data_IF_663015301009
#
_entry.id   IF_663015301009
#
_cell.length_a   1.000
_cell.length_b   1.000
_cell.length_c   1.000
_cell.angle_alpha   90.00
_cell.angle_beta   90.00
_cell.angle_gamma   90.00
#
_symmetry.space_group_name_H-M   'P 1'
#
loop_
_entity.id
_entity.type
_entity.pdbx_description
1 polymer ?
#
# COMPACT_ATOMS: atom_id res chain seq x y z
N UNK A 1 41.06 -19.33 0.32
CA UNK A 1 42.33 -20.08 -0.17
C UNK A 1 43.19 -18.83 -0.04
N UNK A 2 44.36 -19.06 0.78
CA UNK A 2 45.16 -18.19 0.62
C UNK A 2 47.18 -18.70 0.10
N UNK A 3 47.43 -17.84 -0.34
CA UNK A 3 48.91 -18.12 -0.89
C UNK A 3 49.87 -18.62 -0.28
N UNK A 4 50.61 -19.35 -0.14
CA UNK A 4 51.84 -19.85 0.80
C UNK A 4 52.81 -18.52 0.20
N UNK A 5 53.51 -17.55 0.78
CA UNK A 5 54.40 -16.61 0.33
C UNK A 5 55.75 -17.12 0.23
N UNK A 6 56.08 -18.10 0.63
CA UNK A 6 57.34 -18.84 1.27
C UNK A 6 57.63 -19.78 0.08
N UNK A 7 56.70 -20.25 -0.67
CA UNK A 7 56.76 -21.49 -1.73
C UNK A 7 56.20 -21.34 -3.00
N UNK A 8 55.68 -20.02 -3.09
CA UNK A 8 55.64 -19.02 -3.95
C UNK A 8 56.89 -18.76 -4.28
N UNK A 9 57.83 -17.91 -3.80
CA UNK A 9 58.98 -17.32 -4.03
C UNK A 9 60.25 -18.06 -4.31
N UNK A 10 60.10 -19.52 -3.16
CA UNK A 10 61.05 -20.41 -3.87
C UNK A 10 60.74 -21.22 -5.00
N UNK A 11 59.64 -21.48 -5.43
CA UNK A 11 59.39 -22.03 -6.93
C UNK A 11 59.28 -21.02 -7.85
N UNK A 12 59.84 -19.64 -7.87
CA UNK A 12 60.01 -18.74 -8.70
C UNK A 12 58.77 -18.28 -9.41
N UNK A 13 57.15 -18.11 -8.50
CA UNK A 13 56.05 -17.94 -9.13
C UNK A 13 55.77 -16.85 -8.00
N UNK A 14 55.41 -15.36 -8.27
CA UNK A 14 54.90 -14.39 -7.76
C UNK A 14 53.30 -14.73 -7.48
N UNK A 15 53.22 -13.74 -6.23
CA UNK A 15 51.93 -14.12 -5.47
C UNK A 15 51.15 -13.60 -6.56
N UNK A 16 50.96 -12.33 -7.70
CA UNK A 16 50.09 -11.51 -8.07
C UNK A 16 49.62 -12.79 -9.67
N UNK A 17 50.96 -13.23 -10.33
CA UNK A 17 50.21 -14.93 -10.94
C UNK A 17 49.44 -16.32 -10.28
N UNK A 18 49.70 -16.03 -9.34
CA UNK A 18 48.50 -17.10 -8.56
C UNK A 18 47.53 -16.49 -8.30
N UNK A 19 47.22 -15.14 -8.17
CA UNK A 19 46.46 -14.44 -7.78
C UNK A 19 45.30 -14.45 -8.86
N UNK A 20 45.93 -14.32 -10.47
CA UNK A 20 45.32 -14.23 -11.60
C UNK A 20 45.15 -15.30 -12.11
N UNK A 21 45.70 -16.23 -11.61
CA UNK A 21 45.19 -17.40 -12.09
C UNK A 21 44.16 -18.17 -11.64
N UNK A 22 43.74 -17.78 -9.86
CA UNK A 22 42.82 -17.96 -9.67
C UNK A 22 41.29 -17.39 -9.66
N UNK A 23 41.61 -16.23 -10.02
CA UNK A 23 40.72 -14.79 -10.54
C UNK A 23 39.91 -15.53 -11.93
N UNK A 24 40.79 -15.94 -13.15
CA UNK A 24 40.76 -16.75 -14.12
C UNK A 24 39.79 -17.66 -14.10
N UNK A 25 39.73 -18.64 -13.45
CA UNK A 25 39.24 -19.80 -13.09
C UNK A 25 38.07 -19.70 -12.18
N UNK A 26 37.56 -18.67 -11.48
CA UNK A 26 36.65 -18.57 -10.68
C UNK A 26 36.00 -17.24 -11.24
N UNK A 27 36.06 -16.25 -11.94
CA UNK A 27 35.24 -15.17 -12.44
C UNK A 27 35.51 -15.49 -13.97
N UNK A 28 36.47 -16.23 -14.64
CA UNK A 28 36.45 -15.82 -15.73
C UNK A 28 37.45 -14.89 -16.34
N UNK A 29 37.71 -14.78 -17.48
CA UNK A 29 38.58 -13.39 -18.26
C UNK A 29 38.15 -13.15 -19.48
N UNK A 30 37.57 -11.75 -19.72
CA UNK A 30 37.08 -11.27 -20.69
C UNK A 30 38.45 -11.07 -21.88
N UNK A 31 38.37 -12.02 -22.98
CA UNK A 31 39.76 -11.75 -23.92
C UNK A 31 39.26 -10.98 -24.74
N UNK A 32 38.14 -10.34 -24.87
CA UNK A 32 37.42 -9.55 -25.89
C UNK A 32 36.09 -8.57 -25.56
N UNK A 33 35.66 -8.04 -26.55
CA UNK A 33 34.43 -7.66 -27.33
C UNK A 33 34.31 -7.54 -28.67
N UNK A 34 32.80 -8.53 -29.00
CA UNK A 34 31.88 -8.71 -30.17
C UNK A 34 30.99 -7.86 -30.30
N UNK A 35 31.04 -7.16 -31.72
CA UNK A 35 29.92 -6.81 -32.19
C UNK A 35 28.42 -7.55 -32.80
N UNK A 36 27.74 -8.18 -31.87
CA UNK A 36 26.85 -8.87 -32.61
C UNK A 36 25.38 -7.77 -33.17
N UNK A 37 25.18 -8.37 -34.35
CA UNK A 37 24.43 -8.26 -35.63
C UNK A 37 22.75 -7.63 -33.82
N UNK A 38 22.31 -6.76 -34.08
CA UNK A 38 20.74 -6.38 -33.30
C UNK A 38 21.36 -5.97 -31.54
N UNK A 39 22.63 -5.77 -31.59
CA UNK A 39 22.91 -5.37 -30.07
C UNK A 39 23.32 -4.03 -29.91
N UNK A 40 22.94 -3.53 -29.39
CA UNK A 40 23.24 -2.04 -29.27
C UNK A 40 24.54 -1.33 -28.33
N UNK A 41 25.42 -2.77 -27.82
CA UNK A 41 26.46 -2.48 -27.06
C UNK A 41 27.23 -3.48 -27.08
N UNK A 42 28.66 -3.67 -27.25
CA UNK A 42 29.64 -4.42 -27.23
C UNK A 42 29.64 -5.64 -26.53
N UNK A 43 29.55 -6.97 -27.09
CA UNK A 43 29.46 -7.73 -25.54
C UNK A 43 31.02 -8.77 -25.11
N UNK A 44 30.96 -8.54 -24.10
CA UNK A 44 31.75 -9.21 -23.96
C UNK A 44 32.11 -11.14 -24.24
N UNK A 45 33.71 -11.38 -24.55
CA UNK A 45 33.55 -12.48 -25.24
C UNK A 45 34.19 -12.93 -23.82
N UNK A 46 33.68 -13.65 -22.88
CA UNK A 46 34.71 -14.47 -21.55
C UNK A 46 34.60 -15.60 -21.75
N UNK A 47 36.15 -16.00 -21.36
CA UNK A 47 36.29 -17.86 -21.10
C UNK A 47 36.21 -17.98 -19.29
N UNK A 48 35.17 -18.60 -19.44
CA UNK A 48 35.14 -19.61 -18.18
C UNK A 48 34.92 -21.03 -17.93
N UNK A 49 35.24 -21.30 -17.04
CA UNK A 49 35.09 -22.61 -16.72
C UNK A 49 33.54 -23.06 -16.40
N UNK A 50 32.84 -24.27 -16.93
CA UNK A 50 31.50 -24.64 -17.02
C UNK A 50 31.32 -24.96 -16.06
N UNK A 51 30.18 -24.41 -14.86
CA UNK A 51 29.58 -24.63 -13.86
C UNK A 51 29.70 -25.75 -13.06
N UNK A 52 29.72 -26.82 -14.15
CA UNK A 52 29.66 -28.49 -13.87
C UNK A 52 31.25 -28.77 -13.70
N UNK A 53 32.23 -28.36 -13.46
CA UNK A 53 33.78 -28.19 -13.14
C UNK A 53 34.14 -27.25 -12.49
N UNK A 54 33.14 -26.36 -11.54
CA UNK A 54 33.57 -25.58 -11.03
C UNK A 54 33.76 -26.04 -9.22
N UNK A 55 34.58 -25.58 -8.55
CA UNK A 55 34.50 -25.54 -6.94
C UNK A 55 34.57 -27.44 -6.60
N UNK A 56 36.04 -27.53 -7.16
CA UNK A 56 36.45 -28.94 -6.12
C UNK A 56 38.12 -28.30 -5.87
N UNK A 57 38.20 -27.79 -4.50
CA UNK A 57 39.58 -28.35 -4.16
C UNK A 57 40.77 -28.91 -4.65
N UNK A 58 40.36 -30.01 -5.45
CA UNK A 58 40.53 -31.13 -6.09
C UNK A 58 41.03 -30.50 -7.59
N UNK A 59 40.75 -29.61 -8.03
CA UNK A 59 40.56 -29.02 -9.94
C UNK A 59 42.55 -27.85 -9.53
N UNK A 60 42.48 -27.77 -8.49
CA UNK A 60 43.69 -26.38 -7.82
C UNK A 60 45.24 -27.56 -7.80
N UNK A 61 44.86 -28.68 -8.18
CA UNK A 61 45.90 -29.76 -8.09
C UNK A 61 46.35 -29.97 -9.71
N UNK A 62 45.17 -29.72 -10.35
CA UNK A 62 45.41 -30.12 -12.02
C UNK A 62 45.60 -28.61 -12.75
N UNK A 63 46.26 -27.61 -11.93
CA UNK A 63 46.08 -26.07 -12.68
C UNK A 63 47.85 -25.59 -12.60
N UNK A 64 48.37 -25.64 -13.26
CA UNK A 64 49.72 -25.45 -13.28
C UNK A 64 50.23 -23.80 -13.80
N UNK A 65 51.16 -23.40 -13.14
CA UNK A 65 51.67 -22.00 -13.23
C UNK A 65 52.82 -22.22 -13.54
N UNK A 66 53.29 -21.38 -14.98
CA UNK A 66 55.02 -21.71 -14.93
C UNK A 66 55.63 -20.45 -14.32
N UNK A 67 56.91 -21.15 -13.82
CA UNK A 67 58.03 -20.29 -13.06
C UNK A 67 58.86 -19.49 -13.98
N UNK A 68 59.29 -18.36 -13.63
CA UNK A 68 60.05 -17.57 -14.49
C UNK A 68 61.08 -18.52 -15.16
N UNK A 69 61.21 -19.90 -14.88
CA UNK A 69 62.26 -20.77 -15.39
C UNK A 69 61.98 -21.60 -16.31
N UNK A 70 60.57 -21.49 -16.56
CA UNK A 70 59.63 -22.21 -17.60
C UNK A 70 59.43 -23.93 -16.98
N UNK A 71 59.07 -24.00 -15.67
CA UNK A 71 59.20 -25.36 -14.86
C UNK A 71 57.19 -25.09 -14.55
N UNK A 72 57.00 -26.08 -15.31
CA UNK A 72 55.28 -25.86 -14.27
C UNK A 72 55.37 -26.51 -13.22
N UNK A 73 54.33 -25.80 -12.28
CA UNK A 73 54.45 -25.63 -10.17
C UNK A 73 52.96 -25.97 -10.43
N UNK A 74 52.21 -26.68 -9.22
CA UNK A 74 50.99 -27.14 -9.62
C UNK A 74 50.44 -26.18 -8.57
N UNK A 75 49.63 -25.82 -8.61
CA UNK A 75 48.76 -24.39 -7.90
C UNK A 75 48.82 -25.11 -6.31
N UNK A 76 47.65 -26.43 -6.68
CA UNK A 76 47.70 -26.74 -5.01
C UNK A 76 49.13 -26.72 -3.99
N UNK A 77 50.34 -27.06 -4.71
CA UNK A 77 51.51 -26.50 -3.62
C UNK A 77 52.24 -25.28 -3.18
N UNK A 78 50.91 -24.04 -3.84
CA UNK A 78 51.33 -22.99 -3.67
C UNK A 78 50.18 -21.96 -2.90
N UNK A 79 49.18 -22.66 -2.53
CA UNK A 79 48.27 -22.48 -2.02
C UNK A 79 47.67 -23.17 -0.88
N UNK A 80 47.02 -22.70 0.46
CA UNK A 80 46.27 -23.56 1.58
C UNK A 80 45.11 -23.25 1.45
N UNK A 81 43.99 -24.23 1.41
CA UNK A 81 42.48 -24.20 1.48
C UNK A 81 42.41 -24.31 3.34
N UNK A 82 41.51 -23.20 3.05
CA UNK A 82 41.00 -23.22 4.81
C UNK A 82 39.14 -23.17 4.42
N UNK A 83 38.66 -23.47 5.08
CA UNK A 83 37.39 -23.88 5.13
C UNK A 83 36.99 -23.08 6.43
N UNK A 84 36.07 -21.92 5.54
CA UNK A 84 35.49 -20.65 6.52
C UNK A 84 34.06 -20.38 6.14
N UNK A 85 33.29 -19.83 7.64
CA UNK A 85 32.11 -19.58 6.68
C UNK A 85 32.02 -18.36 6.27
N UNK A 86 31.26 -18.21 5.07
CA UNK A 86 30.82 -17.04 4.34
C UNK A 86 29.83 -16.17 5.03
N UNK A 87 30.72 -14.59 5.12
CA UNK A 87 29.39 -13.73 6.12
C UNK A 87 28.50 -13.39 4.91
N UNK A 88 27.62 -13.22 5.71
CA UNK A 88 26.01 -13.11 5.61
C UNK A 88 26.30 -11.83 5.06
N UNK A 89 25.56 -11.11 3.93
CA UNK A 89 25.39 -9.43 3.32
C UNK A 89 25.14 -8.92 4.49
N UNK A 90 25.57 -7.31 5.21
CA UNK A 90 25.24 -6.67 5.97
C UNK A 90 24.15 -6.31 4.93
N UNK A 91 22.39 -6.18 5.48
CA UNK A 91 21.82 -5.56 5.20
C UNK A 91 21.31 -4.04 5.63
N UNK A 92 20.81 -2.75 5.09
CA UNK A 92 20.63 -1.86 5.83
C UNK A 92 19.49 -1.18 5.17
N UNK A 93 18.64 -0.49 5.96
CA UNK A 93 17.77 0.21 5.58
C UNK A 93 17.69 1.90 6.91
N UNK A 94 17.43 3.10 5.86
CA UNK A 94 17.61 3.90 6.99
C UNK A 94 19.04 4.18 7.49
N UNK A 95 20.08 3.75 7.34
CA UNK A 95 21.85 3.51 7.79
C UNK A 95 21.64 2.80 9.05
N UNK A 96 20.26 2.22 9.19
CA UNK A 96 20.31 0.89 10.09
C UNK A 96 20.74 -0.34 10.11
N UNK A 97 21.73 -0.98 10.64
CA UNK A 97 21.56 -2.74 10.10
C UNK A 97 20.43 -3.51 10.20
N UNK A 98 19.83 -4.24 9.69
CA UNK A 98 18.50 -4.97 9.70
C UNK A 98 18.70 -6.46 8.99
N UNK A 99 17.78 -6.88 9.28
CA UNK A 99 17.58 -8.54 8.81
C UNK A 99 16.31 -8.70 8.42
N UNK A 100 15.72 -8.91 7.08
CA UNK A 100 14.70 -9.24 6.35
C UNK A 100 14.03 -10.31 6.93
N UNK A 101 12.96 -10.68 7.48
CA UNK A 101 12.57 -12.29 7.49
C UNK A 101 11.11 -11.93 6.88
N UNK A 102 10.76 -12.71 5.83
CA UNK A 102 9.59 -12.63 4.96
C UNK A 102 9.01 -14.33 5.03
N UNK A 103 7.64 -14.25 4.62
CA UNK A 103 7.13 -15.49 4.97
C UNK A 103 6.03 -15.27 3.93
N UNK A 104 5.05 -16.53 3.37
CA UNK A 104 4.10 -16.43 2.25
C UNK A 104 2.93 -16.88 3.08
N UNK A 105 1.40 -16.27 2.54
CA UNK A 105 -0.06 -16.63 3.63
C UNK A 105 -0.45 -17.08 2.93
N UNK A 106 -1.07 -18.22 2.61
CA UNK A 106 -1.68 -19.40 1.91
C UNK A 106 -3.09 -19.12 2.02
N UNK A 107 -3.80 -18.87 3.37
CA UNK A 107 -5.26 -18.80 3.63
C UNK A 107 -5.93 -17.27 4.45
N UNK A 108 -4.96 -16.77 5.14
CA UNK A 108 -5.85 -15.41 5.20
C UNK A 108 -4.59 -13.84 5.15
N UNK A 109 -5.60 -13.19 4.96
CA UNK A 109 -5.16 -11.75 4.46
C UNK A 109 -4.33 -11.32 5.63
N UNK A 110 -3.05 -10.84 4.93
CA UNK A 110 -2.09 -10.42 5.67
C UNK A 110 -2.11 -9.37 6.95
N UNK A 111 -3.26 -9.00 7.01
CA UNK A 111 -3.74 -8.30 8.10
C UNK A 111 -3.60 -8.85 9.59
N UNK A 112 -4.44 -9.82 9.17
CA UNK A 112 -5.13 -10.53 10.49
C UNK A 112 -3.28 -11.65 11.20
N UNK A 113 -2.98 -12.10 10.33
CA UNK A 113 -1.88 -12.74 10.49
C UNK A 113 -0.48 -12.06 11.05
N UNK A 114 -0.30 -10.74 10.53
CA UNK A 114 0.33 -9.47 11.23
C UNK A 114 0.46 -9.45 12.68
N UNK A 115 -1.40 -8.79 13.10
CA UNK A 115 -1.63 -8.31 13.87
C UNK A 115 -2.09 -9.45 15.06
N UNK A 116 -2.03 -11.17 14.64
CA UNK A 116 -1.79 -12.08 15.59
C UNK A 116 -0.47 -12.21 15.92
N UNK A 117 0.27 -12.53 15.03
CA UNK A 117 1.79 -12.48 15.03
C UNK A 117 2.71 -11.05 16.15
N UNK A 118 2.14 -9.79 15.87
CA UNK A 118 2.24 -8.56 16.41
C UNK A 118 1.97 -8.57 17.74
N UNK A 119 0.92 -9.11 18.54
CA UNK A 119 0.62 -9.62 19.81
C UNK A 119 1.77 -10.67 20.69
N UNK A 120 1.74 -11.50 19.99
CA UNK A 120 3.15 -12.46 20.53
C UNK A 120 4.22 -12.14 20.35
N UNK A 121 4.84 -11.14 19.66
CA UNK A 121 5.90 -11.00 19.48
C UNK A 121 6.31 -9.49 20.17
N UNK A 122 5.69 -8.99 20.47
CA UNK A 122 5.81 -7.84 21.09
C UNK A 122 5.85 -7.60 22.59
N UNK A 123 7.12 -7.54 22.97
CA UNK A 123 7.27 -7.28 24.59
C UNK A 123 8.11 -9.06 24.70
N UNK A 124 8.33 -9.65 23.73
CA UNK A 124 8.65 -11.15 23.93
C UNK A 124 10.32 -11.13 24.12
N UNK A 125 10.84 -11.55 25.86
CA UNK A 125 12.12 -11.49 26.31
C UNK A 125 13.12 -12.23 25.17
N UNK A 126 14.55 -11.81 24.23
CA UNK A 126 14.91 -12.33 23.79
C UNK A 126 16.06 -12.67 24.67
N UNK A 127 16.54 -11.51 25.77
CA UNK A 127 17.85 -11.62 26.49
C UNK A 127 17.40 -10.95 27.88
N UNK A 128 18.31 -11.30 28.80
CA UNK A 128 17.93 -10.99 30.18
C UNK A 128 17.64 -9.10 30.32
N UNK A 129 18.46 -8.71 29.40
CA UNK A 129 18.15 -7.19 29.50
C UNK A 129 17.44 -6.15 28.36
N UNK A 130 17.37 -7.36 27.40
CA UNK A 130 16.28 -7.08 25.80
C UNK A 130 15.31 -7.49 25.61
N UNK A 131 13.83 -6.92 25.07
CA UNK A 131 13.34 -7.27 25.00
C UNK A 131 12.52 -6.68 23.42
N UNK A 132 11.84 -7.35 22.57
CA UNK A 132 11.48 -7.17 21.25
C UNK A 132 10.11 -6.15 21.72
N UNK A 133 10.65 -5.24 20.77
CA UNK A 133 9.61 -4.07 20.38
C UNK A 133 8.88 -4.39 18.62
N UNK A 134 7.35 -4.84 18.54
CA UNK A 134 7.28 -4.32 17.31
C UNK A 134 6.91 -3.26 17.03
N UNK A 135 6.95 -2.55 15.82
CA UNK A 135 6.25 -1.70 14.88
C UNK A 135 5.89 -1.08 14.29
N UNK A 136 5.80 -0.03 13.10
CA UNK A 136 5.33 0.69 12.14
C UNK A 136 4.00 -0.15 11.55
N UNK A 137 2.78 -0.54 12.59
CA UNK A 137 1.69 -0.77 12.05
C UNK A 137 0.68 -0.01 12.29
N UNK A 138 1.09 1.57 12.74
CA UNK A 138 0.36 2.74 12.98
C UNK A 138 0.31 3.36 11.38
N UNK A 139 -0.82 4.30 11.20
CA UNK A 139 -1.23 5.26 10.16
C UNK A 139 0.45 5.88 9.40
N UNK A 140 1.54 6.16 10.60
CA UNK A 140 2.86 6.57 9.72
C UNK A 140 3.42 5.78 9.89
N UNK A 141 4.61 5.98 9.27
CA UNK A 141 5.88 5.18 8.93
C UNK A 141 6.39 5.22 10.61
N UNK A 142 7.61 4.25 10.86
CA UNK A 142 8.41 4.79 11.74
C UNK A 142 9.63 3.66 11.15
N UNK A 143 10.54 4.21 11.10
CA UNK A 143 12.54 4.27 10.53
C UNK A 143 12.92 3.07 11.63
N UNK A 144 13.65 2.34 11.17
CA UNK A 144 14.22 1.60 11.96
C UNK A 144 15.20 2.25 13.12
N UNK A 145 15.05 1.82 14.40
CA UNK A 145 15.77 2.78 15.34
C UNK A 145 16.22 1.41 16.32
N UNK A 146 18.05 1.20 16.43
CA UNK A 146 18.68 0.66 17.39
C UNK A 146 18.90 0.95 18.75
N UNK A 147 18.64 2.42 18.82
CA UNK A 147 19.07 2.94 20.43
C UNK A 147 18.72 1.72 21.35
N UNK A 148 17.34 1.54 21.60
CA UNK A 148 16.48 1.22 22.60
C UNK A 148 15.88 -0.53 22.33
N UNK A 149 17.28 -1.24 21.58
CA UNK A 149 17.63 -2.62 21.69
C UNK A 149 17.05 -3.40 19.92
N UNK A 150 16.02 -4.57 20.79
CA UNK A 150 15.72 -5.15 19.09
C UNK A 150 13.96 -4.84 19.12
N UNK A 151 14.01 -4.21 17.99
CA UNK A 151 13.15 -4.00 16.97
C UNK A 151 12.24 -4.88 16.15
N UNK A 152 11.24 -5.19 15.85
CA UNK A 152 10.58 -5.73 14.33
C UNK A 152 9.69 -4.73 13.90
N UNK A 153 10.28 -4.48 12.53
CA UNK A 153 9.38 -3.72 11.80
C UNK A 153 8.29 -4.36 10.91
N UNK A 154 7.25 -4.04 10.87
CA UNK A 154 6.58 -4.56 10.17
C UNK A 154 6.23 -4.08 8.76
N UNK A 155 6.91 -4.50 7.33
CA UNK A 155 7.24 -4.10 6.35
C UNK A 155 6.11 -4.99 5.16
N UNK A 156 6.63 -4.12 3.80
CA UNK A 156 5.86 -5.49 2.49
C UNK A 156 4.43 -4.41 2.38
N UNK A 157 3.41 -6.18 1.94
CA UNK A 157 2.02 -5.76 1.56
C UNK A 157 0.79 -4.75 2.82
N UNK A 158 1.06 -5.22 4.01
CA UNK A 158 0.57 -4.66 5.02
C UNK A 158 1.03 -2.99 5.09
N UNK A 159 2.52 -2.77 4.77
CA UNK A 159 2.76 -1.30 5.27
C UNK A 159 2.16 -0.34 4.15
N UNK A 160 2.36 -0.80 2.86
CA UNK A 160 1.12 -0.11 1.93
C UNK A 160 0.20 -0.51 2.19
N UNK A 161 -0.53 -1.12 2.55
CA UNK A 161 -2.05 -1.39 3.06
C UNK A 161 -2.23 0.30 3.45
N UNK A 162 -1.20 0.02 4.80
CA UNK A 162 -2.12 1.45 5.91
C UNK A 162 -1.04 2.49 5.45
N UNK A 163 -0.02 2.73 4.37
CA UNK A 163 0.07 4.07 3.84
C UNK A 163 -1.25 4.34 3.02
N UNK A 164 -1.63 3.39 2.24
CA UNK A 164 -2.92 3.96 0.83
C UNK A 164 -3.95 4.20 1.64
N UNK A 165 -3.95 3.57 2.71
CA UNK A 165 -5.51 3.93 4.01
C UNK A 165 -5.25 5.20 4.34
N UNK A 166 -3.84 5.60 4.60
CA UNK A 166 -3.55 6.96 5.51
C UNK A 166 -3.74 7.74 4.56
N UNK A 167 -3.36 7.77 3.12
CA UNK A 167 -3.52 8.90 2.11
C UNK A 167 -4.87 9.12 1.56
N UNK A 168 -5.60 7.60 1.27
CA UNK A 168 -6.75 8.20 0.81
C UNK A 168 -7.78 8.53 2.14
N UNK A 169 -8.14 8.38 3.00
CA UNK A 169 -8.55 8.66 4.01
C UNK A 169 -8.03 10.52 4.35
N UNK A 170 -7.06 10.74 3.94
CA UNK A 170 -6.63 12.23 4.10
C UNK A 170 -6.99 12.65 3.00
N UNK A 171 -7.32 11.84 2.01
CA UNK A 171 -7.67 12.82 0.42
C UNK A 171 -9.09 12.69 0.50
N UNK A 172 -10.10 11.47 1.29
CA UNK A 172 -11.37 11.76 1.46
C UNK A 172 -11.74 12.90 2.40
N UNK A 173 -11.04 13.38 3.75
CA UNK A 173 -11.08 14.10 4.36
C UNK A 173 -11.10 15.49 3.87
N UNK A 174 -10.06 15.76 2.74
CA UNK A 174 -9.81 17.11 2.07
C UNK A 174 -10.88 17.32 1.13
N UNK A 175 -11.62 16.11 0.12
CA UNK A 175 -12.38 15.87 -0.49
C UNK A 175 -13.78 16.32 -0.05
N UNK A 176 -13.99 16.04 0.87
CA UNK A 176 -15.04 16.50 2.09
C UNK A 176 -15.26 18.21 2.24
N UNK A 177 -14.29 18.53 2.75
CA UNK A 177 -14.21 19.62 3.42
C UNK A 177 -13.99 20.75 1.79
N UNK A 178 -13.63 20.54 0.87
CA UNK A 178 -13.72 21.22 -0.29
C UNK A 178 -15.22 21.40 -0.98
N UNK A 179 -15.83 20.12 -1.04
CA UNK A 179 -17.53 19.90 -0.76
C UNK A 179 -18.16 21.03 0.18
N UNK A 180 -17.64 20.99 1.67
CA UNK A 180 -18.47 21.54 2.17
C UNK A 180 -18.26 23.34 1.68
N UNK A 181 -16.94 23.76 1.60
CA UNK A 181 -16.18 25.30 1.08
C UNK A 181 -17.36 25.42 0.04
N UNK A 182 -17.50 24.64 -0.67
CA UNK A 182 -17.88 25.11 -2.38
C UNK A 182 -19.27 25.58 -1.79
N UNK A 183 -20.36 24.37 -1.00
CA UNK A 183 -21.71 24.56 -0.76
C UNK A 183 -21.54 25.91 0.04
N UNK A 184 -20.65 25.99 1.19
CA UNK A 184 -21.44 27.10 2.19
C UNK A 184 -20.86 28.50 1.08
N UNK A 185 -20.08 28.47 -0.13
CA UNK A 185 -20.16 29.63 -0.83
C UNK A 185 -21.57 29.48 -1.59
N UNK A 186 -21.87 28.57 -2.37
CA UNK A 186 -23.16 28.28 -3.33
C UNK A 186 -24.59 29.14 -2.35
N UNK A 187 -24.32 28.45 -1.16
CA UNK A 187 -25.83 28.40 -0.08
C UNK A 187 -25.72 29.99 0.80
N UNK A 188 -24.13 30.56 0.81
CA UNK A 188 -24.06 31.67 1.88
C UNK A 188 -24.64 30.94 3.12
N UNK A 189 -24.35 30.03 3.88
CA UNK A 189 -24.84 29.58 5.11
C UNK A 189 -24.07 28.04 5.19
N UNK A 190 -23.65 28.14 6.63
CA UNK A 190 -22.81 26.93 6.90
C UNK A 190 -24.04 25.60 7.25
N UNK A 191 -25.10 25.93 7.68
CA UNK A 191 -26.04 24.62 8.33
C UNK A 191 -26.75 23.97 7.28
N UNK A 192 -26.68 24.63 5.95
CA UNK A 192 -27.38 24.12 4.67
C UNK A 192 -26.42 23.24 3.94
N UNK A 193 -24.81 23.10 4.00
CA UNK A 193 -24.15 22.45 4.04
C UNK A 193 -23.89 21.14 4.98
N UNK A 194 -23.87 20.86 5.94
CA UNK A 194 -23.73 20.20 6.99
C UNK A 194 -24.94 19.01 7.27
N UNK A 195 -26.34 19.76 6.78
CA UNK A 195 -27.03 18.84 6.71
C UNK A 195 -27.29 18.07 5.23
N UNK A 196 -27.07 18.38 4.57
CA UNK A 196 -26.84 17.65 3.32
C UNK A 196 -25.56 16.77 3.57
N UNK A 197 -24.03 17.29 4.00
CA UNK A 197 -23.13 15.77 4.34
C UNK A 197 -23.56 15.07 5.18
N UNK A 198 -24.67 15.37 6.58
CA UNK A 198 -25.09 14.40 7.51
C UNK A 198 -25.32 12.56 6.36
N UNK A 199 -25.94 13.39 5.30
CA UNK A 199 -26.07 11.74 4.33
C UNK A 199 -24.47 11.05 4.03
N UNK A 200 -23.71 11.71 4.25
CA UNK A 200 -22.36 11.19 3.92
C UNK A 200 -21.74 9.84 4.45
N UNK A 201 -22.02 9.85 5.88
CA UNK A 201 -21.70 8.85 6.93
C UNK A 201 -22.95 7.79 7.06
N UNK A 202 -24.12 7.75 6.80
CA UNK A 202 -25.10 6.33 6.08
C UNK A 202 -24.85 5.93 5.31
N UNK A 203 -24.15 6.84 4.24
CA UNK A 203 -23.78 6.10 2.88
C UNK A 203 -22.53 5.00 3.36
N UNK A 204 -21.56 5.57 3.73
CA UNK A 204 -20.42 4.59 4.42
C UNK A 204 -20.39 3.58 5.14
N UNK A 205 -21.77 3.61 5.94
CA UNK A 205 -22.57 2.50 7.29
C UNK A 205 -22.49 1.31 6.02
N UNK A 206 -23.24 1.79 5.14
CA UNK A 206 -24.07 0.87 3.94
C UNK A 206 -22.86 -0.27 3.46
N UNK A 207 -21.26 0.46 3.12
CA UNK A 207 -20.23 -0.08 2.32
C UNK A 207 -19.84 -1.64 3.21
N UNK A 208 -19.67 -1.23 4.82
CA UNK A 208 -18.87 -2.69 5.04
C UNK A 208 -20.30 -3.93 5.18
N UNK A 209 -21.31 -3.51 5.12
CA UNK A 209 -22.14 -5.04 5.31
C UNK A 209 -22.11 -5.64 3.55
N UNK A 210 -21.87 -4.90 2.41
CA UNK A 210 -21.53 -5.36 1.48
C UNK A 210 -20.54 -6.06 1.44
N UNK A 211 -19.54 -5.86 1.67
CA UNK A 211 -18.53 -6.33 1.61
C UNK A 211 -17.94 -7.88 2.40
N UNK A 212 -19.22 -7.38 4.09
CA UNK A 212 -19.09 -8.83 4.74
C UNK A 212 -20.54 -9.53 3.88
N UNK A 213 -21.16 -9.54 3.14
CA UNK A 213 -22.39 -10.19 2.43
C UNK A 213 -21.95 -11.50 1.03
N UNK A 214 -21.16 -10.57 0.81
CA UNK A 214 -20.25 -11.00 -0.91
C UNK A 214 -18.97 -11.49 -0.63
N UNK A 215 -18.32 -11.33 0.62
CA UNK A 215 -17.21 -12.08 1.10
C UNK A 215 -15.96 -11.91 0.35
N UNK A 216 -15.72 -10.48 0.17
CA UNK A 216 -14.98 -9.58 -0.46
C UNK A 216 -14.28 -8.52 0.55
N UNK A 217 -12.58 -8.77 0.37
CA UNK A 217 -12.06 -7.77 1.11
C UNK A 217 -12.09 -6.60 1.19
N UNK A 218 -12.04 -5.24 1.82
CA UNK A 218 -12.14 -4.06 1.96
C UNK A 218 -10.29 -3.39 1.39
N UNK A 219 -10.46 -2.84 -0.12
CA UNK A 219 -9.68 -2.94 -0.66
C UNK A 219 -9.10 -1.06 -1.29
N UNK A 220 -8.28 -1.20 -1.27
CA UNK A 220 -7.91 0.16 -1.85
C UNK A 220 -8.46 0.80 -2.99
N UNK A 221 -9.16 -0.02 -3.94
CA UNK A 221 -10.26 0.40 -4.88
C UNK A 221 -11.67 0.38 -4.22
N UNK A 222 -12.08 -0.29 -3.02
CA UNK A 222 -13.32 0.14 -2.01
C UNK A 222 -13.23 1.76 -1.07
N UNK A 223 -12.03 1.84 -1.08
CA UNK A 223 -11.84 3.24 -0.36
C UNK A 223 -12.53 4.50 -1.53
N UNK A 224 -11.85 4.40 -3.00
CA UNK A 224 -12.30 4.98 -4.26
C UNK A 224 -13.63 5.07 -4.37
N UNK A 225 -14.42 3.87 -4.28
CA UNK A 225 -15.60 3.91 -4.13
C UNK A 225 -16.36 4.95 -2.87
N UNK A 226 -15.19 4.26 -2.18
CA UNK A 226 -16.37 5.08 -0.75
C UNK A 226 -16.20 7.08 -0.71
N UNK A 227 -14.94 7.23 -1.97
CA UNK A 227 -14.60 8.92 -1.94
C UNK A 227 -16.06 9.12 -3.29
N UNK A 228 -16.39 8.63 -4.04
CA UNK A 228 -17.08 8.77 -5.11
C UNK A 228 -18.34 8.88 -4.56
N UNK A 229 -18.73 7.96 -3.57
CA UNK A 229 -20.23 7.67 -3.02
C UNK A 229 -20.25 8.97 -2.24
N UNK A 230 -19.20 9.51 -1.84
CA UNK A 230 -19.46 10.95 -0.87
C UNK A 230 -20.06 12.15 -1.67
N UNK A 231 -19.37 11.99 -3.01
CA UNK A 231 -20.31 13.48 -3.62
C UNK A 231 -21.47 12.79 -4.16
N UNK A 232 -22.00 11.47 -4.64
CA UNK A 232 -23.29 11.00 -5.09
C UNK A 232 -23.77 11.17 -4.05
N UNK A 233 -23.78 11.30 -2.85
CA UNK A 233 -24.92 11.19 -1.82
C UNK A 233 -25.12 12.61 -1.12
N UNK A 234 -24.15 13.76 -1.77
CA UNK A 234 -24.09 14.82 -1.56
C UNK A 234 -24.96 15.22 -2.08
N UNK A 235 -24.54 15.06 -3.65
CA UNK A 235 -26.04 15.40 -4.66
C UNK A 235 -27.22 15.15 -4.54
N UNK A 236 -27.41 13.79 -4.31
CA UNK A 236 -28.70 13.35 -3.72
C UNK A 236 -29.67 14.60 -2.68
N UNK A 237 -28.67 14.70 -1.52
CA UNK A 237 -29.20 15.62 -0.85
C UNK A 237 -29.30 16.77 -0.62
N UNK A 238 -28.20 17.74 -1.51
CA UNK A 238 -28.73 19.01 -1.95
C UNK A 238 -29.92 18.99 -2.61
N UNK A 239 -29.92 17.95 -3.97
CA UNK A 239 -31.15 18.50 -4.72
C UNK A 239 -33.01 18.57 -3.62
N UNK A 240 -32.72 17.32 -2.82
CA UNK A 240 -34.31 18.04 -1.59
C UNK A 240 -33.96 18.74 -1.14
N UNK A 241 -32.77 19.07 -0.77
CA UNK A 241 -32.44 21.18 0.15
C UNK A 241 -32.88 22.14 -0.33
N UNK A 242 -32.71 21.99 -2.12
CA UNK A 242 -32.93 23.05 -2.77
C UNK A 242 -34.32 23.23 -3.07
N UNK A 243 -35.47 22.34 -3.09
CA UNK A 243 -36.72 22.11 -3.29
C UNK A 243 -37.10 22.70 -2.08
N UNK A 244 -37.07 22.44 -0.79
CA UNK A 244 -37.68 22.77 0.44
C UNK A 244 -37.36 23.99 0.54
N UNK A 245 -36.17 24.46 0.14
CA UNK A 245 -35.70 26.42 0.60
C UNK A 245 -36.90 26.66 -0.86
N UNK A 246 -37.26 26.34 -2.11
CA UNK A 246 -37.60 27.16 -2.67
C UNK A 246 -39.34 27.21 -2.32
N UNK A 247 -39.51 25.92 -2.06
CA UNK A 247 -40.97 26.12 -1.72
C UNK A 247 -41.30 26.34 -0.60
N UNK A 248 -40.88 27.03 0.56
CA UNK A 248 -40.27 27.74 1.39
C UNK A 248 -40.64 29.08 1.19
N UNK A 249 -39.84 29.36 0.05
CA UNK A 249 -39.92 31.19 -0.39
C UNK A 249 -40.95 31.23 -1.41
N UNK A 250 -41.78 30.47 -1.85
CA UNK A 250 -42.92 30.34 -2.44
C UNK A 250 -44.21 30.14 -1.69
N UNK A 251 -44.04 30.20 0.21
CA UNK A 251 -44.87 30.48 1.07
C UNK A 251 -45.45 29.15 1.47
N UNK A 252 -45.13 27.94 0.83
CA UNK A 252 -45.15 26.49 1.69
C UNK A 252 -45.19 26.41 3.10
N UNK A 253 -45.55 26.39 4.26
CA UNK A 253 -45.33 25.86 5.36
C UNK A 253 -43.86 24.53 4.99
N UNK A 254 -43.07 24.67 6.00
CA UNK A 254 -41.49 23.60 6.39
C UNK A 254 -42.37 22.41 6.06
N UNK A 255 -43.06 22.13 6.72
CA UNK A 255 -43.43 20.61 6.94
C UNK A 255 -43.66 20.19 5.72
N UNK A 256 -44.80 20.85 4.97
CA UNK A 256 -45.56 20.39 3.32
C UNK A 256 -44.20 20.47 2.34
N UNK A 257 -43.25 21.68 2.63
CA UNK A 257 -42.42 21.72 1.71
C UNK A 257 -41.29 20.90 1.86
N UNK A 258 -41.15 20.15 2.95
CA UNK A 258 -40.40 19.08 3.01
C UNK A 258 -40.97 17.62 2.45
N UNK A 259 -42.17 17.45 2.78
CA UNK A 259 -42.69 16.21 2.25
C UNK A 259 -42.85 16.50 0.85
N UNK A 260 -43.32 17.29 -0.03
CA UNK A 260 -43.36 17.47 -1.76
C UNK A 260 -42.23 17.82 -2.29
N UNK A 261 -41.02 18.06 -1.51
CA UNK A 261 -39.24 18.07 -2.26
C UNK A 261 -39.58 16.27 -1.62
N UNK A 262 -39.31 15.65 -0.89
CA UNK A 262 -39.29 14.43 -0.93
C UNK A 262 -40.14 13.62 -2.09
N UNK A 263 -41.52 14.03 -2.49
CA UNK A 263 -42.08 13.10 -3.17
C UNK A 263 -41.60 13.44 -4.27
N UNK A 264 -41.50 14.71 -5.00
CA UNK A 264 -40.91 14.43 -6.46
C UNK A 264 -39.46 14.04 -6.74
N UNK A 265 -38.49 14.10 -5.21
CA UNK A 265 -37.23 13.87 -5.72
C UNK A 265 -37.23 12.16 -6.01
N UNK A 266 -37.78 11.51 -5.37
CA UNK A 266 -38.13 10.19 -5.06
C UNK A 266 -37.85 9.08 -6.27
N UNK A 267 -38.04 9.55 -7.64
CA UNK A 267 -38.02 8.65 -9.02
C UNK A 267 -36.89 9.17 -9.30
N UNK A 268 -36.59 10.55 -9.29
CA UNK A 268 -35.36 10.57 -9.86
C UNK A 268 -34.21 9.97 -9.05
N UNK A 269 -33.93 10.10 -7.54
CA UNK A 269 -33.05 9.66 -6.93
C UNK A 269 -33.08 7.74 -7.23
N UNK A 270 -34.42 7.24 -7.29
CA UNK A 270 -34.41 5.90 -7.98
C UNK A 270 -33.44 5.65 -9.19
N UNK A 271 -33.72 6.16 -10.24
CA UNK A 271 -33.29 6.23 -11.26
C UNK A 271 -31.38 6.36 -11.05
N UNK A 272 -31.14 7.23 -10.14
CA UNK A 272 -29.57 7.59 -10.31
C UNK A 272 -28.86 6.32 -9.48
N UNK A 273 -29.63 5.49 -8.54
CA UNK A 273 -29.22 4.59 -7.52
C UNK A 273 -29.19 3.33 -8.80
N UNK A 274 -30.01 3.11 -9.25
CA UNK A 274 -30.54 1.87 -10.08
C UNK A 274 -29.40 1.75 -11.46
N UNK A 275 -28.97 3.04 -11.93
CA UNK A 275 -28.06 3.21 -13.08
C UNK A 275 -26.55 3.22 -12.47
N UNK A 276 -26.58 3.34 -11.05
CA UNK A 276 -24.73 2.82 -10.88
C UNK A 276 -24.85 1.51 -9.96
N UNK A 277 -25.89 1.28 -9.65
CA UNK A 277 -26.00 -0.33 -8.86
C UNK A 277 -25.78 -1.19 -10.62
N UNK A 278 -26.57 -1.17 -11.45
CA UNK A 278 -26.43 -1.51 -12.73
C UNK A 278 -24.74 -1.51 -13.32
N UNK A 279 -24.75 0.28 -13.54
CA UNK A 279 -22.98 0.04 -14.13
C UNK A 279 -22.43 -0.62 -13.23
N UNK A 280 -22.22 -0.94 -12.58
CA UNK A 280 -20.87 -0.70 -11.16
C UNK A 280 -21.06 -2.49 -10.85
N UNK A 281 -22.44 -3.66 -11.15
CA UNK A 281 -22.71 -4.80 -11.26
C UNK A 281 -21.76 -5.35 -12.01
N UNK A 282 -21.65 -4.66 -13.40
CA UNK A 282 -20.42 -5.70 -14.06
C UNK A 282 -18.88 -5.91 -13.64
N UNK A 283 -18.76 -4.84 -12.88
CA UNK A 283 -17.32 -4.62 -12.40
C UNK A 283 -16.67 -5.39 -11.06
N UNK A 284 -18.08 -6.22 -10.70
CA UNK A 284 -18.13 -6.96 -9.25
C UNK A 284 -17.21 -8.68 -9.17
N UNK A 285 -16.97 -8.65 -10.32
CA UNK A 285 -16.19 -10.10 -10.45
C UNK A 285 -14.97 -9.75 -10.78
N UNK A 286 -14.96 -8.72 -11.35
CA UNK A 286 -13.09 -8.21 -11.36
C UNK A 286 -12.28 -8.27 -9.92
N UNK A 287 -11.31 -9.06 -10.03
CA UNK A 287 -10.40 -8.62 -9.33
C UNK A 287 -9.59 -7.58 -8.72
N UNK A 288 -9.31 -6.54 -9.54
CA UNK A 288 -8.61 -5.58 -8.93
C UNK A 288 -10.04 -4.51 -8.48
N UNK A 289 -11.20 -3.95 -9.28
CA UNK A 289 -12.18 -3.51 -9.51
C UNK A 289 -13.80 -4.50 -8.80
N UNK A 290 -13.50 -5.07 -8.16
CA UNK A 290 -14.55 -5.76 -7.18
C UNK A 290 -14.93 -5.39 -5.84
N UNK A 291 -13.85 -4.13 -5.21
CA UNK A 291 -13.99 -3.84 -4.33
C UNK A 291 -14.82 -2.35 -4.70
N UNK A 292 -14.22 -1.57 -5.74
CA UNK A 292 -15.21 -0.43 -6.00
C UNK A 292 -16.53 -0.36 -5.65
N UNK A 293 -16.75 -1.55 -6.84
CA UNK A 293 -18.11 -1.89 -7.30
C UNK A 293 -19.02 -2.27 -5.83
N UNK A 294 -18.61 -2.88 -5.20
CA UNK A 294 -18.99 -3.37 -3.75
C UNK A 294 -19.79 -2.14 -2.68
N UNK A 295 -18.23 -1.26 -3.03
CA UNK A 295 -18.73 0.20 -2.36
C UNK A 295 -19.44 0.82 -2.53
N UNK A 296 -19.71 1.20 -4.49
CA UNK A 296 -21.01 1.69 -4.78
C UNK A 296 -22.40 0.88 -4.68
N UNK A 297 -22.22 0.09 -5.01
CA UNK A 297 -23.73 -1.06 -4.71
C UNK A 297 -24.40 -0.68 -3.93
N UNK A 298 -23.94 -1.13 -2.59
CA UNK A 298 -24.48 -0.87 -1.05
C UNK A 298 -24.52 0.03 -0.66
N UNK A 299 -23.33 0.67 -0.81
CA UNK A 299 -22.99 2.15 -0.58
C UNK A 299 -23.95 3.21 -0.96
N UNK A 300 -24.72 3.54 -2.07
CA UNK A 300 -25.44 4.56 -2.65
C UNK A 300 -26.93 3.34 -2.60
N UNK A 301 -26.99 2.12 -2.45
CA UNK A 301 -28.50 1.29 -2.13
C UNK A 301 -28.78 2.10 -0.50
N UNK A 302 -27.43 1.63 0.38
CA UNK A 302 -27.97 2.08 1.47
C UNK A 302 -28.42 3.83 1.81
N UNK A 303 -27.38 4.48 1.55
CA UNK A 303 -27.26 5.52 1.66
C UNK A 303 -28.96 6.41 0.96
N UNK A 304 -29.61 6.07 -0.26
CA UNK A 304 -30.71 6.00 -0.78
C UNK A 304 -31.56 6.22 0.13
N UNK A 305 -31.73 4.86 0.66
CA UNK A 305 -32.58 4.47 1.65
C UNK A 305 -32.83 5.17 2.70
N UNK A 306 -31.50 5.34 3.73
CA UNK A 306 -31.34 6.18 4.67
C UNK A 306 -31.66 7.87 4.41
N UNK A 307 -31.14 8.19 3.69
CA UNK A 307 -31.42 9.67 2.60
C UNK A 307 -32.53 9.99 2.80
N UNK A 308 -33.38 9.28 2.03
CA UNK A 308 -35.15 9.71 1.73
C UNK A 308 -35.81 9.77 2.68
N UNK A 309 -35.16 9.22 4.02
CA UNK A 309 -36.06 9.53 5.45
C UNK A 309 -35.00 10.50 6.24
N UNK A 310 -33.96 10.12 6.44
CA UNK A 310 -33.11 11.00 7.85
C UNK A 310 -32.89 12.15 6.93
N UNK A 311 -32.69 12.68 5.80
CA UNK A 311 -32.26 13.98 5.31
C UNK A 311 -33.32 14.89 5.66
N UNK A 312 -34.93 14.91 5.11
CA UNK A 312 -35.97 15.37 5.10
C UNK A 312 -36.23 15.42 7.07
N UNK A 313 -36.04 14.46 7.52
CA UNK A 313 -36.35 14.69 8.94
C UNK A 313 -34.69 15.80 9.93
N UNK A 314 -33.91 15.51 9.13
CA UNK A 314 -32.94 16.31 9.78
C UNK A 314 -32.98 18.32 9.27
N UNK A 315 -34.02 18.54 8.21
CA UNK A 315 -33.92 19.45 7.10
C UNK A 315 -35.14 19.98 8.11
N UNK A 316 -35.96 19.21 8.62
CA UNK A 316 -37.28 19.90 9.58
C UNK A 316 -37.24 20.59 10.71
N UNK A 317 -36.30 19.66 11.16
CA UNK A 317 -35.71 20.08 12.78
C UNK A 317 -34.85 20.69 12.48
N UNK A 318 -33.56 20.98 11.67
CA UNK A 318 -32.86 22.28 11.87
C UNK A 318 -33.92 23.31 11.16
N UNK A 319 -34.39 23.34 10.09
CA UNK A 319 -34.63 24.45 9.78
C UNK A 319 -36.20 25.29 10.39
N UNK A 320 -36.81 24.51 11.17
CA UNK A 320 -37.66 24.67 12.19
C UNK A 320 -37.71 25.63 13.13
N UNK A 321 -36.13 25.84 13.56
CA UNK A 321 -35.44 26.45 14.32
C UNK A 321 -35.11 27.97 13.34
N UNK A 322 -35.05 27.99 12.32
CA UNK A 322 -34.71 29.49 11.52
C UNK A 322 -35.77 29.64 11.06
N UNK A 323 -37.25 29.07 11.11
CA UNK A 323 -38.25 29.77 10.21
C UNK A 323 -38.88 30.24 11.64
N UNK A 324 -38.43 29.97 12.79
CA UNK A 324 -39.40 30.61 14.12
C UNK A 324 -38.56 31.99 14.52
N UNK A 325 -37.36 31.73 14.02
CA UNK A 325 -36.56 33.37 14.14
C UNK A 325 -36.58 34.36 13.42
N UNK A 326 -37.16 33.66 11.80
CA UNK A 326 -37.64 34.53 10.88
C UNK A 326 -39.11 35.28 11.13
N UNK A 327 -40.08 34.71 11.77
CA UNK A 327 -41.36 34.74 12.14
C UNK A 327 -41.12 35.89 13.99
N UNK A 328 -40.12 35.87 14.47
CA UNK A 328 -39.86 36.61 15.54
C UNK A 328 -39.48 37.87 15.47
N UNK A 329 -38.45 37.88 14.22
CA UNK A 329 -38.16 38.89 14.05
C UNK A 329 -38.48 39.95 13.05
N UNK A 330 -40.26 39.70 12.37
CA UNK A 330 -41.07 39.84 11.94
C UNK A 330 -42.55 40.66 12.54
N UNK A 331 -42.04 40.49 13.96
CA UNK A 331 -43.04 40.92 14.93
C UNK A 331 -42.76 42.04 15.54
N UNK A 332 -41.24 42.37 15.44
CA UNK A 332 -40.82 43.78 16.32
C UNK A 332 -40.75 44.76 15.16
#
# INVERSE_FOLDING_TARGET
VTVDKEKAALSGVTTVQVAQALKRLVDGEILGRAHLPGEKNLVPIRLHVPRKHQIDPDLLARIFISNAQGKAVPMSELVRITYSYQDRPILHKDNERVTYVGAELHRTAPVYAVLDLDRRLDGMVIDKDNTLSTANLRLQSVPPDTIDGYQLLWDGEIRMTLDVFRDMTGALAVAISFIYLLLVGYYRSFIIPLVAMAAVPLGIAGVFPGHWLLGQHFTAASMIGVIALAGVVVRNSLLIMDFVIDYVKRGLPLYEAVREAGAVRLRPILLTTLAIVLGTAIMLTDPVFGGLAIALIFGTIASTVLTVIVVPVLIYLFFQNQVKSWQEQKKE
#
